data_IF_692690296006
#
_entry.id   IF_692690296006
#
_cell.length_a   1.000
_cell.length_b   1.000
_cell.length_c   1.000
_cell.angle_alpha   90.00
_cell.angle_beta   90.00
_cell.angle_gamma   90.00
#
_symmetry.space_group_name_H-M   'P 1'
#
loop_
_entity.id
_entity.type
_entity.pdbx_description
1 polymer ?
#
# COMPACT_ATOMS: atom_id res chain seq x y z
N UNK A 1 -5.35 13.62 18.57
CA UNK A 1 -5.57 11.78 18.08
C UNK A 1 -6.46 11.86 17.76
N UNK A 2 -7.72 12.58 17.09
CA UNK A 2 -9.02 11.76 16.64
C UNK A 2 -8.84 11.83 14.91
N UNK A 3 -8.21 12.30 14.26
CA UNK A 3 -8.44 12.56 12.80
C UNK A 3 -7.62 11.41 12.07
N UNK A 4 -6.28 11.38 12.66
CA UNK A 4 -5.63 9.74 11.84
C UNK A 4 -6.31 8.05 12.64
N UNK A 5 -6.57 8.14 13.79
CA UNK A 5 -7.63 7.12 14.02
C UNK A 5 -9.06 7.18 13.13
N UNK A 6 -9.46 8.12 13.00
CA UNK A 6 -10.77 7.74 11.76
C UNK A 6 -10.49 7.52 10.56
N UNK A 7 -9.14 7.90 10.27
CA UNK A 7 -8.77 7.91 8.62
C UNK A 7 -8.09 6.35 8.99
N UNK A 8 -7.96 5.59 9.26
CA UNK A 8 -7.58 3.91 9.21
C UNK A 8 -8.38 2.86 9.88
N UNK A 9 -9.48 3.24 10.67
CA UNK A 9 -10.89 3.01 9.99
C UNK A 9 -11.26 2.90 9.12
N UNK A 10 -11.36 4.15 8.87
CA UNK A 10 -12.36 4.07 7.48
C UNK A 10 -11.72 3.17 6.27
N UNK A 11 -10.58 3.15 5.65
CA UNK A 11 -9.89 2.04 4.91
C UNK A 11 -9.92 0.84 5.05
N UNK A 12 -10.02 0.52 6.82
CA UNK A 12 -10.30 -0.89 7.05
C UNK A 12 -11.78 -1.78 7.05
N UNK A 13 -12.59 -0.77 6.49
CA UNK A 13 -13.91 -1.07 6.52
C UNK A 13 -14.07 -1.46 5.32
N UNK A 14 -13.48 -0.88 4.37
CA UNK A 14 -13.36 -1.03 3.32
C UNK A 14 -12.76 -2.34 2.68
N UNK A 15 -12.07 -2.90 2.80
CA UNK A 15 -11.55 -3.94 2.61
C UNK A 15 -12.24 -5.47 2.83
N UNK A 16 -12.81 -5.92 3.90
CA UNK A 16 -13.87 -6.10 4.66
C UNK A 16 -15.17 -5.96 3.75
N UNK A 17 -15.57 -5.09 3.70
CA UNK A 17 -16.86 -4.97 2.51
C UNK A 17 -15.96 -5.44 1.22
N UNK A 18 -15.13 -5.40 0.44
CA UNK A 18 -15.06 -6.06 -1.03
C UNK A 18 -15.06 -7.07 -1.03
N UNK A 19 -14.31 -8.07 0.07
CA UNK A 19 -14.64 -9.19 0.84
C UNK A 19 -16.19 -10.03 0.31
N UNK A 20 -16.91 -9.00 1.01
CA UNK A 20 -18.29 -9.85 1.59
C UNK A 20 -19.45 -9.42 0.60
N UNK A 21 -19.33 -8.11 -0.86
CA UNK A 21 -20.20 -7.92 -1.84
C UNK A 21 -19.15 -8.30 -2.91
N UNK A 22 -19.11 -9.28 -3.73
CA UNK A 22 -19.63 -9.07 -5.12
C UNK A 22 -20.74 -7.76 -5.88
N UNK A 23 -20.65 -6.85 -6.01
CA UNK A 23 -21.29 -5.42 -6.37
C UNK A 23 -21.86 -6.60 -7.94
N UNK A 24 -23.37 -6.18 -7.98
CA UNK A 24 -24.04 -7.07 -8.73
C UNK A 24 -24.17 -5.64 -9.21
N UNK A 25 -24.55 -5.11 -10.67
CA UNK A 25 -24.95 -4.16 -11.42
C UNK A 25 -26.46 -4.63 -11.34
N UNK A 26 -27.79 -4.24 -10.79
CA UNK A 26 -28.77 -4.61 -11.43
C UNK A 26 -29.26 -4.30 -12.71
N UNK A 27 -28.94 -5.06 -13.45
CA UNK A 27 -29.59 -5.00 -15.25
C UNK A 27 -30.67 -4.33 -15.49
N UNK A 28 -30.56 -2.95 -15.66
CA UNK A 28 -31.86 -2.72 -16.66
C UNK A 28 -32.72 -1.30 -15.90
N UNK A 29 -32.23 -0.54 -16.18
CA UNK A 29 -33.21 0.96 -16.50
C UNK A 29 -32.62 1.92 -17.11
N UNK A 30 -32.99 2.46 -17.86
CA UNK A 30 -31.92 3.85 -18.58
C UNK A 30 -32.93 4.84 -18.60
N UNK A 31 -34.04 4.65 -17.17
CA UNK A 31 -35.41 6.05 -16.93
C UNK A 31 -35.11 6.35 -16.01
N UNK A 32 -34.29 6.50 -14.70
CA UNK A 32 -33.52 6.64 -13.41
C UNK A 32 -32.59 7.76 -13.12
N UNK A 33 -32.79 8.56 -13.08
CA UNK A 33 -32.07 9.87 -12.94
C UNK A 33 -32.24 10.11 -11.04
N UNK A 34 -32.42 9.25 -10.66
CA UNK A 34 -32.73 9.96 -9.19
C UNK A 34 -32.23 9.42 -7.80
N UNK A 35 -31.47 10.07 -7.23
CA UNK A 35 -31.68 9.83 -6.03
C UNK A 35 -30.23 8.26 -5.63
N UNK A 36 -29.06 8.54 -6.19
CA UNK A 36 -28.14 7.46 -4.98
C UNK A 36 -27.95 8.32 -3.96
N UNK A 37 -28.53 8.41 -2.92
CA UNK A 37 -28.37 8.94 -1.94
C UNK A 37 -28.90 8.35 -0.27
N UNK A 38 -29.50 6.65 -0.59
CA UNK A 38 -30.12 6.34 0.23
C UNK A 38 -29.42 4.74 0.78
N UNK A 39 -28.08 4.26 0.32
CA UNK A 39 -28.00 2.77 0.97
C UNK A 39 -26.76 3.40 1.32
N UNK A 40 -25.63 4.05 1.15
CA UNK A 40 -24.50 4.25 1.53
C UNK A 40 -24.67 4.62 3.20
N UNK A 41 -24.90 6.00 3.30
CA UNK A 41 -25.44 6.67 4.63
C UNK A 41 -25.75 5.65 5.79
N UNK A 42 -27.28 4.63 5.51
CA UNK A 42 -27.62 3.95 6.36
C UNK A 42 -26.48 3.16 7.01
N UNK A 43 -25.64 2.33 6.24
CA UNK A 43 -24.25 1.68 6.38
C UNK A 43 -23.44 2.34 6.92
N UNK A 44 -23.12 3.78 7.14
CA UNK A 44 -21.84 4.31 7.88
C UNK A 44 -22.27 4.74 8.73
N UNK A 45 -23.62 4.97 9.07
CA UNK A 45 -24.32 5.28 10.50
C UNK A 45 -23.92 3.95 11.59
N UNK A 46 -24.64 3.00 10.79
CA UNK A 46 -24.31 1.46 11.82
C UNK A 46 -23.29 1.47 12.12
N UNK A 47 -22.07 1.82 11.49
CA UNK A 47 -20.56 1.61 11.93
C UNK A 47 -20.08 3.05 12.73
N UNK A 48 -20.57 3.44 13.18
CA UNK A 48 -20.51 4.63 13.90
C UNK A 48 -21.13 4.69 15.31
N UNK A 49 -22.07 3.97 15.14
CA UNK A 49 -22.44 4.29 17.14
C UNK A 49 -22.55 2.99 17.68
N UNK A 50 -22.10 1.76 17.08
CA UNK A 50 -21.98 0.17 17.86
C UNK A 50 -23.18 -0.49 18.61
N UNK A 51 -24.23 -0.02 18.02
CA UNK A 51 -25.95 -1.02 18.74
C UNK A 51 -25.87 -1.88 17.94
N UNK A 52 -26.13 -3.21 18.23
CA UNK A 52 -26.69 -4.14 17.87
C UNK A 52 -28.29 -4.28 18.08
N UNK A 53 -29.14 -4.64 16.63
CA UNK A 53 -30.21 -4.61 16.71
C UNK A 53 -31.19 -5.99 17.19
N UNK A 54 -32.18 -5.66 17.85
CA UNK A 54 -32.96 -6.71 18.61
C UNK A 54 -33.18 -7.88 17.69
N UNK A 55 -33.24 -9.36 17.99
CA UNK A 55 -33.77 -10.20 17.48
C UNK A 55 -34.73 -10.29 16.47
N UNK A 56 -35.12 -9.83 15.51
CA UNK A 56 -36.14 -10.52 14.86
C UNK A 56 -36.86 -12.01 14.37
N UNK A 57 -37.82 -12.14 15.51
CA UNK A 57 -38.10 -13.94 15.39
C UNK A 57 -38.41 -14.25 13.73
N UNK A 58 -38.09 -15.26 13.25
CA UNK A 58 -38.65 -15.23 11.89
C UNK A 58 -40.28 -16.03 12.08
N UNK A 59 -41.44 -16.12 11.93
CA UNK A 59 -42.40 -16.51 11.77
C UNK A 59 -42.75 -17.68 10.60
N UNK A 60 -42.78 -18.86 11.18
CA UNK A 60 -42.80 -20.30 10.12
C UNK A 60 -44.34 -19.70 9.50
N UNK A 61 -44.60 -20.19 8.46
CA UNK A 61 -45.76 -20.71 7.82
C UNK A 61 -45.22 -21.64 6.89
N UNK A 62 -45.45 -22.85 7.23
CA UNK A 62 -45.41 -23.90 6.28
C UNK A 62 -46.80 -23.92 4.83
N UNK A 63 -46.33 -24.93 4.48
CA UNK A 63 -47.19 -25.60 2.84
C UNK A 63 -46.64 -26.81 2.94
N UNK A 64 -47.09 -27.61 3.30
CA UNK A 64 -46.94 -29.40 2.41
C UNK A 64 -47.36 -29.35 1.21
N UNK A 65 -46.41 -30.13 0.60
CA UNK A 65 -47.56 -31.16 -0.62
C UNK A 65 -45.97 -32.04 -1.27
N UNK A 66 -46.64 -33.16 -0.99
CA UNK A 66 -45.56 -34.88 -1.56
C UNK A 66 -45.16 -34.67 -2.97
N UNK A 67 -44.08 -34.93 -3.10
CA UNK A 67 -43.83 -36.27 -3.98
C UNK A 67 -44.30 -36.12 -5.41
N UNK A 68 -43.42 -36.55 -6.46
CA UNK A 68 -43.48 -37.51 -7.05
C UNK A 68 -42.18 -37.63 -7.76
N UNK A 69 -41.22 -39.17 -7.28
CA UNK A 69 -40.30 -39.54 -8.56
C UNK A 69 -40.63 -39.52 -9.95
N UNK A 70 -39.64 -39.67 -10.92
CA UNK A 70 -39.99 -39.46 -12.39
C UNK A 70 -38.66 -39.74 -12.92
N UNK A 71 -37.83 -41.03 -13.29
CA UNK A 71 -36.41 -41.25 -13.83
C UNK A 71 -37.14 -40.79 -15.51
N UNK A 72 -36.00 -40.31 -16.69
CA UNK A 72 -36.72 -40.12 -17.65
C UNK A 72 -34.84 -40.26 -18.34
N UNK A 73 -34.32 -41.06 -18.82
CA UNK A 73 -33.34 -40.71 -19.98
C UNK A 73 -33.95 -40.30 -21.27
N UNK A 74 -32.88 -39.74 -21.72
CA UNK A 74 -32.60 -39.45 -23.42
C UNK A 74 -31.67 -38.92 -23.66
N UNK A 75 -31.37 -39.62 -24.79
CA UNK A 75 -29.87 -39.25 -25.75
C UNK A 75 -30.39 -38.35 -26.42
N UNK A 76 -29.18 -37.39 -26.93
CA UNK A 76 -29.02 -36.11 -28.21
C UNK A 76 -27.61 -36.04 -28.39
N UNK A 77 -26.92 -36.32 -29.00
CA UNK A 77 -26.03 -35.58 -29.86
C UNK A 77 -26.03 -34.63 -30.64
N UNK A 78 -25.33 -33.91 -31.28
CA UNK A 78 -24.59 -32.90 -31.47
C UNK A 78 -24.31 -31.76 -32.05
N UNK A 79 -24.19 -30.42 -31.97
CA UNK A 79 -24.27 -29.63 -33.18
C UNK A 79 -23.68 -27.99 -32.86
N UNK A 80 -22.40 -27.56 -33.42
CA UNK A 80 -22.67 -26.39 -33.74
C UNK A 80 -21.97 -25.56 -32.79
N UNK A 81 -21.16 -25.03 -32.92
CA UNK A 81 -20.47 -23.26 -33.85
C UNK A 81 -18.88 -23.51 -33.46
N UNK A 82 -18.42 -23.31 -34.56
CA UNK A 82 -16.79 -22.54 -34.94
C UNK A 82 -16.62 -21.45 -34.02
N UNK A 83 -15.74 -22.03 -33.30
CA UNK A 83 -15.11 -20.32 -32.76
C UNK A 83 -14.00 -20.01 -33.72
N UNK A 84 -14.55 -19.07 -34.38
CA UNK A 84 -13.85 -17.88 -35.09
C UNK A 84 -12.66 -17.34 -34.01
N UNK A 85 -11.53 -17.75 -33.99
CA UNK A 85 -10.44 -17.34 -33.58
C UNK A 85 -10.21 -15.94 -33.46
N UNK A 86 -10.55 -15.06 -32.92
CA UNK A 86 -9.83 -13.71 -33.12
C UNK A 86 -8.65 -13.37 -32.90
N UNK A 87 -7.82 -13.28 -33.71
CA UNK A 87 -6.21 -13.16 -33.69
C UNK A 87 -6.44 -12.08 -32.47
N UNK A 88 -5.62 -12.50 -31.78
CA UNK A 88 -4.99 -11.61 -30.40
C UNK A 88 -4.02 -11.51 -30.99
N UNK A 89 -3.32 -10.34 -31.68
CA UNK A 89 -1.96 -9.85 -31.53
C UNK A 89 -1.62 -10.19 -30.26
N UNK A 90 -0.38 -10.57 -30.21
CA UNK A 90 0.06 -10.83 -28.86
C UNK A 90 1.10 -9.85 -28.88
N UNK A 91 0.20 -8.99 -27.91
CA UNK A 91 0.99 -7.93 -27.29
C UNK A 91 2.32 -8.08 -26.57
N UNK A 92 2.90 -7.24 -26.74
CA UNK A 92 4.43 -7.87 -25.33
C UNK A 92 4.61 -7.76 -24.71
N UNK A 93 4.81 -8.92 -23.77
CA UNK A 93 4.35 -9.09 -22.44
C UNK A 93 5.04 -7.96 -21.42
N UNK A 94 5.79 -6.64 -22.23
CA UNK A 94 6.27 -6.03 -21.28
C UNK A 94 5.10 -4.41 -21.29
N UNK A 95 4.37 -4.71 -22.46
CA UNK A 95 3.30 -3.30 -23.02
C UNK A 95 2.02 -3.50 -21.56
N UNK A 96 1.76 -3.00 -20.64
CA UNK A 96 0.80 -2.29 -19.65
C UNK A 96 -0.27 -2.30 -20.25
N UNK A 97 -1.42 -2.75 -20.21
CA UNK A 97 -2.95 -2.47 -20.95
C UNK A 97 -3.32 -0.84 -20.73
N UNK A 98 -3.13 -0.20 -21.52
CA UNK A 98 -3.65 1.27 -21.98
C UNK A 98 -4.89 1.77 -22.43
N UNK A 99 -5.59 2.22 -22.34
CA UNK A 99 -6.92 2.53 -22.74
C UNK A 99 -7.54 4.15 -22.99
N UNK A 100 -7.28 4.36 -24.08
CA UNK A 100 -7.86 6.06 -24.58
C UNK A 100 -9.26 6.11 -23.76
N UNK A 101 -8.99 7.50 -22.71
CA UNK A 101 -9.89 8.03 -22.26
C UNK A 101 -9.95 9.95 -22.64
N UNK A 102 -10.98 10.36 -22.12
CA UNK A 102 -11.64 11.14 -22.46
C UNK A 102 -11.90 12.02 -20.71
N UNK A 103 -11.64 12.92 -20.17
CA UNK A 103 -11.90 13.58 -18.79
C UNK A 103 -13.14 14.08 -19.07
N UNK A 104 -14.06 13.92 -18.40
CA UNK A 104 -15.46 14.47 -18.16
C UNK A 104 -15.18 15.12 -16.60
N UNK A 105 -15.17 14.62 -15.81
CA UNK A 105 -14.64 15.63 -14.35
C UNK A 105 -13.96 16.66 -14.58
N UNK A 106 -14.46 17.88 -13.77
CA UNK A 106 -14.19 19.60 -13.51
C UNK A 106 -12.62 19.64 -13.38
N UNK A 107 -12.52 18.56 -11.81
CA UNK A 107 -10.97 18.38 -11.29
C UNK A 107 -9.86 17.90 -12.46
N UNK A 108 -9.86 17.36 -13.65
CA UNK A 108 -9.33 16.80 -14.86
C UNK A 108 -9.57 17.39 -15.87
N UNK A 109 -9.91 19.09 -15.90
CA UNK A 109 -10.01 19.70 -16.71
C UNK A 109 -8.77 20.71 -17.54
N UNK A 110 -7.89 20.82 -16.88
CA UNK A 110 -6.22 21.14 -16.89
C UNK A 110 -5.74 20.17 -17.06
N UNK A 111 -5.98 18.86 -17.91
CA UNK A 111 -5.17 17.82 -18.45
C UNK A 111 -5.88 17.82 -20.00
N UNK A 112 -4.33 17.31 -20.84
CA UNK A 112 -4.70 17.54 -22.22
C UNK A 112 -5.94 16.36 -22.79
N UNK A 113 -6.23 16.46 -23.78
CA UNK A 113 -6.86 15.58 -24.15
C UNK A 113 -7.04 14.24 -25.15
N UNK A 114 -5.37 14.40 -25.06
CA UNK A 114 -5.08 12.71 -25.61
C UNK A 114 -4.26 12.07 -24.23
N UNK A 115 -5.10 11.55 -23.57
CA UNK A 115 -4.72 10.91 -22.26
C UNK A 115 -5.37 9.16 -22.14
N UNK A 116 -4.21 8.26 -21.72
CA UNK A 116 -4.71 7.01 -21.88
C UNK A 116 -4.66 6.58 -20.07
N UNK A 117 -5.32 5.94 -19.93
CA UNK A 117 -5.72 5.36 -18.87
C UNK A 117 -5.00 3.84 -18.69
N UNK A 118 -3.83 3.76 -17.80
CA UNK A 118 -2.66 3.06 -17.75
C UNK A 118 -3.39 2.24 -16.81
N UNK A 119 -3.43 0.68 -17.15
CA UNK A 119 -3.46 0.10 -15.34
C UNK A 119 -2.10 -1.07 -15.30
N UNK A 120 -1.16 -0.29 -14.20
CA UNK A 120 -0.60 -0.58 -13.78
C UNK A 120 -0.47 -1.71 -12.10
N UNK A 121 0.32 -3.12 -11.92
CA UNK A 121 0.17 -3.67 -11.15
C UNK A 121 -0.26 -3.52 -9.78
N UNK A 122 0.09 -2.25 -9.17
CA UNK A 122 0.03 -1.08 -8.05
C UNK A 122 -0.77 -0.01 -8.19
N UNK A 123 -1.06 0.69 -9.20
CA UNK A 123 -1.14 1.67 -9.29
C UNK A 123 -2.70 2.00 -11.17
N UNK A 124 -3.42 2.77 -10.77
CA UNK A 124 -4.20 3.62 -12.13
C UNK A 124 -3.01 4.91 -12.44
N UNK A 125 -3.08 5.14 -13.71
CA UNK A 125 -2.07 5.95 -14.02
C UNK A 125 -3.02 6.39 -15.40
N UNK A 126 -2.86 8.12 -15.27
CA UNK A 126 -3.12 8.75 -16.26
C UNK A 126 -1.65 9.22 -16.87
N UNK A 127 -1.40 8.65 -18.63
CA UNK A 127 -0.51 8.85 -19.12
C UNK A 127 -1.05 9.42 -20.45
N UNK A 128 0.63 10.26 -20.45
CA UNK A 128 0.15 11.28 -21.93
C UNK A 128 0.17 10.31 -23.11
N UNK A 129 -0.91 10.50 -23.88
CA UNK A 129 -0.31 9.09 -25.19
C UNK A 129 0.77 9.65 -25.99
N UNK A 130 1.12 10.49 -26.64
CA UNK A 130 2.44 10.91 -27.38
C UNK A 130 3.66 10.79 -26.85
N UNK A 131 3.88 10.89 -25.24
CA UNK A 131 5.02 11.27 -25.01
C UNK A 131 4.74 9.48 -23.58
N UNK A 132 4.17 8.77 -23.37
CA UNK A 132 3.78 7.95 -22.31
C UNK A 132 4.09 8.55 -21.32
N UNK A 133 4.74 9.82 -20.76
CA UNK A 133 4.86 10.63 -19.46
C UNK A 133 3.68 10.60 -18.74
N UNK A 134 3.79 9.82 -16.90
CA UNK A 134 2.72 9.98 -16.23
C UNK A 134 2.49 11.15 -15.33
N UNK A 135 0.87 11.48 -16.08
CA UNK A 135 0.56 12.35 -15.77
C UNK A 135 -0.07 12.56 -13.97
N UNK A 136 -0.65 11.52 -13.87
CA UNK A 136 -1.12 11.41 -12.96
C UNK A 136 -0.81 9.77 -12.15
N UNK A 137 -1.04 9.79 -11.07
CA UNK A 137 -1.06 8.30 -10.13
C UNK A 137 -1.98 8.18 -9.18
N UNK A 138 -2.59 7.26 -9.17
CA UNK A 138 -3.56 6.92 -8.23
C UNK A 138 -3.05 5.34 -7.75
N UNK A 139 -2.62 4.62 -6.68
CA UNK A 139 -1.87 4.09 -6.08
C UNK A 139 -3.44 3.08 -5.94
N UNK A 140 -3.61 1.40 -6.02
CA UNK A 140 -4.88 0.65 -5.98
C UNK A 140 -5.62 0.63 -4.66
N UNK A 141 -4.63 0.44 -3.80
CA UNK A 141 -5.17 0.79 -2.75
C UNK A 141 -5.43 1.99 -1.69
N UNK A 142 -5.63 3.00 -2.99
CA UNK A 142 -6.18 4.17 -2.60
C UNK A 142 -7.80 4.53 -3.19
N UNK A 143 -7.88 3.71 -3.60
CA UNK A 143 -9.17 3.41 -5.02
C UNK A 143 -10.18 2.70 -4.39
N UNK A 144 -11.01 3.55 -3.53
CA UNK A 144 -12.53 2.60 -2.73
C UNK A 144 -13.32 1.88 -3.86
N UNK A 145 -13.85 2.73 -5.04
CA UNK A 145 -14.48 1.73 -5.67
C UNK A 145 -14.24 2.56 -7.42
N UNK A 146 -14.65 1.65 -8.30
CA UNK A 146 -14.97 1.98 -9.53
C UNK A 146 -16.27 1.24 -10.12
N UNK A 147 -16.56 2.29 -11.05
CA UNK A 147 -17.54 1.20 -12.32
C UNK A 147 -17.75 1.81 -13.56
N UNK A 148 -18.19 1.06 -14.12
CA UNK A 148 -18.22 1.59 -15.74
C UNK A 148 -19.64 1.49 -15.85
N UNK A 149 -20.10 2.53 -17.43
CA UNK A 149 -21.31 2.08 -18.26
C UNK A 149 -20.76 2.14 -19.45
N UNK A 150 -22.02 1.48 -20.49
CA UNK A 150 -21.84 1.60 -21.47
C UNK A 150 -20.28 2.67 -22.53
N UNK A 151 -20.54 3.76 -21.99
CA UNK A 151 -19.53 4.95 -22.41
C UNK A 151 -18.58 5.88 -21.41
N UNK A 152 -18.44 5.31 -20.35
CA UNK A 152 -17.69 5.90 -19.13
C UNK A 152 -17.53 4.70 -18.36
N UNK A 153 -16.28 5.27 -17.43
CA UNK A 153 -16.02 4.58 -16.43
C UNK A 153 -15.21 5.79 -15.39
N UNK A 154 -15.26 5.12 -14.17
CA UNK A 154 -15.37 6.09 -13.09
C UNK A 154 -14.72 5.56 -11.97
N UNK A 155 -13.68 6.16 -11.11
CA UNK A 155 -13.62 5.30 -9.89
C UNK A 155 -13.53 6.58 -8.85
N UNK A 156 -13.40 6.51 -7.54
CA UNK A 156 -13.07 7.30 -6.38
C UNK A 156 -12.11 7.01 -6.15
N UNK A 157 -11.08 8.24 -5.83
CA UNK A 157 -9.71 7.91 -4.83
C UNK A 157 -9.33 9.08 -3.49
N UNK A 158 -8.74 8.56 -2.71
CA UNK A 158 -8.32 9.45 -1.65
C UNK A 158 -6.88 10.27 -2.24
N UNK A 159 -7.26 11.69 -2.77
CA UNK A 159 -6.53 12.57 -2.96
C UNK A 159 -5.96 13.73 -1.49
N UNK A 160 -4.73 13.37 -1.37
CA UNK A 160 -3.72 13.89 -0.22
C UNK A 160 -4.03 15.36 -0.06
N UNK A 161 -4.95 16.09 -0.09
CA UNK A 161 -5.33 17.69 0.16
C UNK A 161 -4.00 18.04 1.32
N UNK A 162 -3.05 19.24 0.87
CA UNK A 162 -1.76 19.02 1.78
C UNK A 162 -1.91 20.08 2.89
N UNK A 163 -3.02 20.34 3.49
CA UNK A 163 -3.19 20.90 4.64
C UNK A 163 -4.47 20.66 5.25
N UNK A 164 -5.51 19.98 5.17
CA UNK A 164 -7.31 20.08 5.52
C UNK A 164 -7.73 18.61 5.47
N UNK A 165 -6.87 17.66 5.02
CA UNK A 165 -7.14 16.37 4.79
C UNK A 165 -7.61 15.85 3.95
N UNK A 166 -7.39 14.29 3.59
CA UNK A 166 -7.60 13.67 1.98
C UNK A 166 -9.27 13.95 2.05
N UNK A 167 -8.89 14.38 0.45
CA UNK A 167 -10.50 15.07 0.03
C UNK A 167 -10.54 12.81 -0.43
N UNK A 168 -12.33 13.21 -0.66
CA UNK A 168 -12.22 11.18 -1.82
C UNK A 168 -13.15 12.65 -3.03
N UNK A 169 -12.07 12.10 -4.21
CA UNK A 169 -12.51 12.84 -5.32
C UNK A 169 -13.08 11.59 -6.31
N UNK A 170 -14.03 11.89 -7.29
CA UNK A 170 -14.69 11.10 -7.96
C UNK A 170 -13.75 11.38 -9.23
N UNK A 171 -13.81 10.62 -10.27
CA UNK A 171 -12.76 10.70 -11.87
C UNK A 171 -13.60 9.68 -12.67
N UNK A 172 -13.74 10.97 -13.30
CA UNK A 172 -15.23 10.08 -14.28
C UNK A 172 -14.25 10.51 -16.10
N UNK A 173 -13.92 9.34 -16.74
CA UNK A 173 -13.61 9.21 -17.91
C UNK A 173 -14.81 8.85 -19.32
N UNK A 174 -14.78 9.53 -20.15
CA UNK A 174 -15.56 9.01 -21.26
C UNK A 174 -14.69 7.54 -22.21
N UNK A 175 -15.10 6.45 -22.12
CA UNK A 175 -14.66 5.61 -23.04
C UNK A 175 -15.27 4.37 -23.40
N UNK A 176 -15.41 3.93 -24.18
CA UNK A 176 -16.54 2.69 -25.41
C UNK A 176 -15.75 1.58 -24.15
N UNK A 177 -14.59 1.31 -23.84
CA UNK A 177 -13.86 0.10 -23.28
C UNK A 177 -13.74 -0.04 -21.65
N UNK A 178 -15.06 0.57 -21.05
CA UNK A 178 -15.61 0.67 -19.86
C UNK A 178 -15.29 -1.02 -19.56
N UNK A 179 -16.23 -1.83 -19.77
CA UNK A 179 -16.49 -3.16 -19.04
C UNK A 179 -14.66 -3.95 -19.42
N UNK A 180 -13.96 -3.82 -20.41
CA UNK A 180 -12.65 -4.55 -20.26
C UNK A 180 -11.75 -4.08 -19.47
N UNK A 181 -11.80 -2.66 -19.39
CA UNK A 181 -11.01 -1.75 -18.68
C UNK A 181 -11.21 -2.00 -17.12
N UNK A 182 -12.84 -2.50 -16.71
CA UNK A 182 -12.62 -3.17 -15.19
C UNK A 182 -12.23 -4.79 -14.94
N UNK A 183 -12.42 -5.73 -15.85
CA UNK A 183 -12.19 -6.43 -16.16
C UNK A 183 -10.27 -6.65 -15.85
N UNK A 184 -9.73 -5.78 -16.53
CA UNK A 184 -8.39 -5.70 -16.49
C UNK A 184 -7.67 -5.07 -15.23
N UNK A 185 -8.78 -4.21 -14.36
CA UNK A 185 -8.47 -3.55 -12.98
C UNK A 185 -8.85 -5.07 -11.93
N UNK A 186 -9.65 -5.34 -12.28
CA UNK A 186 -10.11 -6.56 -11.15
C UNK A 186 -8.87 -7.77 -11.32
N UNK A 187 -8.85 -7.99 -12.62
CA UNK A 187 -7.61 -9.01 -12.71
C UNK A 187 -6.07 -8.51 -11.91
N UNK A 188 -5.44 -7.69 -12.46
CA UNK A 188 -4.36 -6.78 -11.93
C UNK A 188 -4.60 -6.28 -10.24
N UNK A 189 -5.47 -6.34 -9.79
CA UNK A 189 -6.14 -6.14 -8.30
C UNK A 189 -5.87 -7.92 -7.21
N UNK A 190 -6.80 -8.97 -8.18
CA UNK A 190 -6.56 -10.17 -7.54
C UNK A 190 -5.26 -10.47 -7.65
N UNK A 191 -4.51 -10.06 -8.60
CA UNK A 191 -2.92 -10.47 -8.92
C UNK A 191 -1.77 -9.86 -7.70
N UNK A 192 -2.48 -8.49 -7.69
CA UNK A 192 -1.69 -8.29 -6.32
C UNK A 192 -2.18 -8.50 -4.86
N UNK A 193 -3.39 -8.68 -4.60
CA UNK A 193 -3.79 -9.56 -3.61
C UNK A 193 -2.70 -10.89 -3.17
N UNK A 194 -2.91 -11.82 -4.43
CA UNK A 194 -2.15 -12.91 -4.74
C UNK A 194 -0.76 -12.93 -4.42
N UNK A 195 -0.02 -11.79 -4.50
CA UNK A 195 1.62 -11.25 -4.54
C UNK A 195 1.81 -11.13 -3.21
N UNK A 196 0.77 -10.24 -2.34
CA UNK A 196 1.31 -9.56 -1.14
C UNK A 196 0.91 -10.64 -0.22
N UNK A 197 0.06 -11.94 -0.50
CA UNK A 197 -0.39 -12.63 0.59
C UNK A 197 1.03 -13.97 0.07
N UNK A 198 1.29 -14.05 -0.47
CA UNK A 198 2.71 -15.13 -0.84
C UNK A 198 3.73 -14.36 -0.40
N UNK A 199 3.95 -13.30 -0.40
CA UNK A 199 5.27 -12.28 0.27
C UNK A 199 5.08 -11.80 2.07
N UNK A 200 4.08 -11.77 1.89
CA UNK A 200 3.34 -11.52 3.41
C UNK A 200 3.55 -12.46 4.86
N UNK A 201 3.54 -12.00 5.72
CA UNK A 201 3.83 -12.82 7.22
C UNK A 201 2.29 -13.65 6.92
N UNK A 202 2.22 -14.60 7.21
CA UNK A 202 1.01 -15.92 7.66
C UNK A 202 0.20 -15.45 8.76
N UNK A 203 -0.85 -15.50 9.32
CA UNK A 203 -1.52 -15.03 10.76
C UNK A 203 -0.92 -15.37 11.67
N UNK A 204 -0.73 -17.02 11.61
CA UNK A 204 -0.17 -17.65 12.26
C UNK A 204 1.05 -17.89 13.15
N UNK A 205 2.62 -17.50 11.84
CA UNK A 205 3.49 -16.67 12.23
C UNK A 205 3.97 -15.62 13.14
N UNK A 206 2.80 -14.52 12.46
CA UNK A 206 2.60 -13.38 12.79
C UNK A 206 2.08 -13.43 14.36
N UNK A 207 0.79 -14.38 14.57
CA UNK A 207 0.77 -14.94 16.24
C UNK A 207 1.89 -15.31 17.10
N UNK A 208 2.84 -16.24 16.54
CA UNK A 208 3.67 -16.86 16.77
C UNK A 208 5.16 -15.90 17.01
N UNK A 209 5.35 -14.77 16.32
CA UNK A 209 6.32 -14.10 16.67
C UNK A 209 6.10 -12.74 17.74
N UNK A 210 4.85 -12.37 17.87
CA UNK A 210 3.94 -11.89 18.98
C UNK A 210 3.84 -12.47 20.13
N UNK A 211 4.01 -13.73 20.10
CA UNK A 211 3.87 -14.41 21.44
C UNK A 211 5.47 -14.47 22.10
N UNK A 212 6.39 -14.83 21.05
CA UNK A 212 7.57 -14.55 21.69
C UNK A 212 7.79 -13.19 21.69
N UNK A 213 7.34 -12.48 21.43
CA UNK A 213 7.72 -10.68 21.98
C UNK A 213 7.48 -10.42 23.34
N UNK A 214 6.14 -10.99 23.52
CA UNK A 214 5.95 -11.16 25.22
C UNK A 214 6.31 -11.83 25.92
N UNK A 215 6.97 -12.64 25.71
CA UNK A 215 7.34 -14.12 26.02
C UNK A 215 9.49 -13.69 27.21
N UNK A 216 9.53 -13.08 26.16
CA UNK A 216 11.22 -13.26 26.37
C UNK A 216 11.28 -11.50 25.54
N UNK A 217 11.83 -10.96 26.82
CA UNK A 217 11.84 -9.90 26.57
C UNK A 217 13.76 -9.15 25.91
N UNK A 218 14.49 -10.39 25.93
CA UNK A 218 16.00 -9.99 25.35
C UNK A 218 15.82 -10.81 23.57
N UNK A 219 16.54 -10.10 23.16
CA UNK A 219 16.09 -10.01 21.61
C UNK A 219 15.22 -10.08 20.53
N UNK A 220 14.35 -9.29 21.31
CA UNK A 220 13.10 -8.98 20.55
C UNK A 220 13.22 -8.66 18.91
N UNK A 221 14.07 -7.60 19.21
CA UNK A 221 14.18 -6.81 17.65
C UNK A 221 15.19 -7.81 16.70
N UNK A 222 16.02 -8.38 17.28
CA UNK A 222 16.54 -9.67 15.93
C UNK A 222 15.35 -10.72 16.16
N UNK A 223 14.40 -11.46 16.61
CA UNK A 223 13.64 -11.89 16.24
C UNK A 223 12.75 -11.46 15.44
N UNK A 224 12.57 -9.74 15.15
CA UNK A 224 11.65 -8.98 14.66
C UNK A 224 12.44 -8.97 12.76
N UNK A 225 13.98 -8.65 13.33
CA UNK A 225 14.93 -8.91 11.76
C UNK A 225 14.74 -10.02 10.86
N UNK A 226 15.05 -11.12 11.93
CA UNK A 226 14.36 -12.55 11.39
C UNK A 226 13.95 -12.94 10.29
N UNK A 227 12.14 -12.52 11.03
CA UNK A 227 11.12 -12.39 10.29
C UNK A 227 11.32 -11.58 8.89
N UNK A 228 11.41 -10.75 9.13
CA UNK A 228 11.48 -8.99 8.27
C UNK A 228 12.45 -9.57 6.86
N UNK A 229 13.62 -10.73 7.24
CA UNK A 229 14.71 -11.07 6.08
C UNK A 229 13.99 -11.69 5.36
N UNK A 230 12.43 -12.47 5.46
CA UNK A 230 11.64 -13.52 4.32
C UNK A 230 10.53 -13.17 4.21
N UNK A 231 9.77 -11.38 4.82
CA UNK A 231 8.52 -11.50 4.82
C UNK A 231 8.70 -9.92 4.73
N UNK A 232 7.09 -9.72 4.13
CA UNK A 232 6.89 -8.56 3.73
C UNK A 232 5.71 -8.11 5.35
N UNK A 233 5.49 -6.95 5.50
CA UNK A 233 4.81 -6.43 6.72
C UNK A 233 3.57 -5.46 6.47
N UNK A 234 2.45 -5.98 6.49
CA UNK A 234 1.55 -5.03 6.43
C UNK A 234 1.67 -3.83 7.62
N UNK A 235 1.18 -2.25 7.13
CA UNK A 235 0.95 -1.42 8.26
C UNK A 235 1.04 -1.76 9.62
N UNK A 236 -0.49 -2.59 9.74
CA UNK A 236 -0.62 -3.07 11.08
C UNK A 236 -0.14 -3.88 11.79
N UNK A 237 0.37 -5.03 11.44
CA UNK A 237 1.28 -5.84 11.25
C UNK A 237 2.38 -4.69 12.06
N UNK A 238 3.33 -4.14 11.12
CA UNK A 238 4.75 -3.01 11.66
C UNK A 238 3.91 -2.65 12.91
N UNK A 239 2.74 -1.31 13.19
CA UNK A 239 2.91 -0.73 13.98
C UNK A 239 2.43 -1.83 15.45
N UNK A 240 1.89 -2.48 15.35
CA UNK A 240 1.74 -3.10 16.64
C UNK A 240 2.79 -4.13 16.55
N UNK A 241 3.95 -4.59 16.18
CA UNK A 241 5.68 -5.00 16.23
C UNK A 241 6.05 -3.63 17.23
N UNK A 242 6.19 -2.73 16.49
CA UNK A 242 7.09 -1.35 16.88
C UNK A 242 5.86 -1.42 18.60
N UNK A 243 5.20 -1.47 18.72
CA UNK A 243 4.63 -1.20 19.95
C UNK A 243 4.87 -1.90 20.40
N UNK A 244 4.71 -3.10 20.25
CA UNK A 244 5.22 -4.41 21.69
C UNK A 244 6.93 -4.46 22.39
N UNK A 245 7.61 -4.09 20.92
CA UNK A 245 9.40 -3.68 21.25
C UNK A 245 9.09 -2.59 21.84
N UNK A 246 8.96 -2.09 21.63
CA UNK A 246 8.88 -0.44 22.41
C UNK A 246 8.29 -0.66 24.27
N UNK A 247 7.14 -1.67 24.23
CA UNK A 247 6.51 -1.96 25.42
C UNK A 247 8.01 -2.91 26.25
N UNK A 248 8.58 -3.45 25.88
CA UNK A 248 9.56 -4.42 26.61
C UNK A 248 11.08 -3.34 26.31
N UNK A 249 11.31 -2.75 25.63
CA UNK A 249 12.32 -2.06 25.15
C UNK A 249 12.34 -0.73 24.28
N UNK A 250 11.80 0.43 25.57
CA UNK A 250 11.64 1.41 24.68
C UNK A 250 12.69 1.67 23.90
N UNK A 251 14.37 1.99 24.11
CA UNK A 251 15.21 1.86 23.15
C UNK A 251 15.38 1.36 22.14
N UNK A 252 14.66 -0.10 21.60
CA UNK A 252 14.56 -0.69 20.84
C UNK A 252 13.19 -0.41 19.81
N UNK A 253 12.44 0.71 20.15
CA UNK A 253 10.81 1.04 19.78
C UNK A 253 11.50 1.88 18.35
N UNK A 254 12.45 2.52 18.38
CA UNK A 254 13.01 3.54 17.32
C UNK A 254 13.65 2.33 16.33
N UNK A 255 15.05 1.53 16.41
CA UNK A 255 15.00 0.60 15.69
C UNK A 255 13.78 -0.61 15.33
N UNK A 256 13.35 -0.75 15.97
CA UNK A 256 11.91 -1.70 15.72
C UNK A 256 11.36 -0.47 14.56
N UNK A 257 11.36 0.41 14.20
CA UNK A 257 10.91 1.39 13.01
C UNK A 257 11.36 1.14 12.05
N UNK A 258 12.80 1.44 12.26
CA UNK A 258 13.52 1.71 11.09
C UNK A 258 13.74 0.27 10.52
N UNK A 259 13.45 -0.81 11.29
CA UNK A 259 13.54 -2.04 10.59
C UNK A 259 12.44 -2.57 9.88
N UNK A 260 11.12 -2.09 10.21
CA UNK A 260 10.11 -2.13 9.18
C UNK A 260 9.68 -1.54 7.94
N UNK A 261 10.34 -0.09 8.45
CA UNK A 261 10.36 0.54 6.98
C UNK A 261 10.92 -0.33 5.56
N UNK A 262 11.77 -1.06 5.29
CA UNK A 262 12.35 -1.77 4.10
C UNK A 262 11.02 -3.09 3.48
N UNK A 263 10.36 -3.56 4.81
CA UNK A 263 10.06 -4.53 4.55
C UNK A 263 8.56 -4.48 5.02
N UNK A 264 7.43 -3.45 4.70
CA UNK A 264 6.68 -2.73 4.63
C UNK A 264 5.91 -3.07 3.06
N UNK A 265 5.11 -3.49 2.81
CA UNK A 265 4.34 -3.25 1.16
C UNK A 265 4.03 -1.80 0.75
N UNK A 266 3.55 -1.28 1.78
CA UNK A 266 3.32 0.28 1.34
C UNK A 266 4.10 1.44 2.16
N UNK A 267 4.99 1.78 1.95
CA UNK A 267 5.86 2.90 2.30
C UNK A 267 5.42 4.05 1.97
N UNK A 268 4.20 4.36 1.65
CA UNK A 268 3.63 5.82 1.98
C UNK A 268 2.52 5.34 3.81
N UNK A 269 2.34 4.37 3.77
CA UNK A 269 1.69 4.11 5.06
C UNK A 269 2.35 4.36 6.50
N UNK A 270 3.81 4.22 6.31
CA UNK A 270 4.84 4.08 7.15
C UNK A 270 4.84 5.24 8.12
N UNK A 271 3.88 6.89 7.72
CA UNK A 271 3.34 7.80 8.45
C UNK A 271 2.61 7.54 9.46
N UNK A 272 1.94 6.09 9.66
CA UNK A 272 1.44 5.69 10.81
C UNK A 272 2.02 4.94 11.69
N UNK A 273 3.41 4.75 11.12
CA UNK A 273 4.29 4.06 12.16
C UNK A 273 4.82 4.87 13.10
N UNK A 274 5.21 6.26 12.24
CA UNK A 274 6.25 7.10 12.80
C UNK A 274 5.05 8.19 13.70
N UNK A 275 3.58 8.12 13.63
CA UNK A 275 2.39 8.50 14.59
C UNK A 275 2.08 7.79 15.85
N UNK A 276 3.36 6.32 15.92
CA UNK A 276 3.55 6.14 17.50
C UNK A 276 4.79 6.63 17.96
N UNK A 277 5.16 7.48 17.82
CA UNK A 277 6.10 8.29 18.52
C UNK A 277 5.49 9.74 18.73
N UNK A 278 5.24 9.73 20.21
CA UNK A 278 4.89 11.61 20.45
C UNK A 278 6.33 12.51 20.20
N UNK A 279 7.32 11.90 21.10
CA UNK A 279 8.45 13.15 20.09
C UNK A 279 8.72 13.49 18.96
N UNK A 280 8.78 14.60 18.31
CA UNK A 280 9.31 14.92 17.19
C UNK A 280 10.89 14.73 16.59
N UNK A 281 11.38 14.76 17.71
CA UNK A 281 12.81 14.58 17.38
C UNK A 281 13.20 12.61 17.39
N UNK A 282 12.83 12.13 18.03
CA UNK A 282 12.31 10.70 17.66
C UNK A 282 12.07 10.48 16.02
N UNK A 283 10.89 11.07 15.60
CA UNK A 283 10.46 10.91 14.62
C UNK A 283 11.42 11.41 13.33
N UNK A 284 12.05 12.33 13.46
CA UNK A 284 13.17 13.11 13.06
C UNK A 284 14.29 12.41 12.52
N UNK A 285 14.74 11.75 13.59
CA UNK A 285 15.98 10.95 14.14
C UNK A 285 15.47 9.98 13.14
N UNK A 286 14.30 8.62 12.86
CA UNK A 286 14.05 7.68 12.35
C UNK A 286 13.82 8.10 10.98
N UNK A 287 13.21 9.01 10.27
CA UNK A 287 13.16 9.84 9.07
C UNK A 287 14.78 10.35 8.19
N UNK A 288 15.76 10.58 9.20
CA UNK A 288 16.82 11.06 9.13
C UNK A 288 17.86 9.62 8.56
N UNK A 289 18.22 8.72 9.77
CA UNK A 289 18.38 7.34 9.29
C UNK A 289 17.80 6.77 8.16
N UNK A 290 17.00 7.03 7.72
CA UNK A 290 16.22 5.87 6.75
C UNK A 290 16.23 7.08 5.29
N UNK A 291 16.93 7.91 5.63
CA UNK A 291 16.92 8.67 4.15
C UNK A 291 15.82 9.71 3.62
N UNK A 292 14.43 10.07 4.57
CA UNK A 292 13.23 10.16 4.38
C UNK A 292 12.99 11.55 4.22
N UNK A 293 12.49 12.21 3.95
CA UNK A 293 11.94 13.75 3.78
C UNK A 293 10.60 13.45 3.94
N UNK A 294 9.86 13.92 5.15
CA UNK A 294 8.80 14.27 5.38
C UNK A 294 8.12 15.62 4.46
N UNK A 295 7.26 15.70 3.68
CA UNK A 295 6.81 17.14 2.65
C UNK A 295 6.20 17.79 4.02
N UNK A 296 5.48 19.18 3.36
CA UNK A 296 4.92 19.80 4.50
C UNK A 296 3.58 19.18 4.75
N UNK A 297 3.28 17.78 3.54
CA UNK A 297 1.77 17.39 3.85
C UNK A 297 1.86 16.45 4.43
N UNK A 298 3.07 16.11 5.60
CA UNK A 298 3.13 14.73 6.15
C UNK A 298 3.44 13.68 5.17
N UNK A 299 3.47 13.54 4.08
CA UNK A 299 4.13 12.77 3.18
C UNK A 299 5.55 11.93 3.43
N UNK A 300 5.76 11.08 2.84
CA UNK A 300 7.37 10.33 3.24
C UNK A 300 7.92 11.02 1.50
N UNK A 301 8.02 11.30 1.11
CA UNK A 301 9.37 11.23 -0.03
C UNK A 301 10.75 10.64 0.37
N UNK A 302 10.56 9.40 -0.28
CA UNK A 302 12.17 9.11 -0.56
C UNK A 302 13.22 10.07 -1.19
N UNK A 303 14.17 10.30 -0.24
CA UNK A 303 15.61 11.19 -1.54
C UNK A 303 15.85 9.91 -1.92
N UNK A 304 15.66 9.96 -2.90
CA UNK A 304 16.45 8.83 -3.95
C UNK A 304 18.21 9.11 -3.47
N UNK A 305 18.43 7.94 -2.46
CA UNK A 305 19.77 8.01 -2.26
C UNK A 305 20.55 7.81 -4.04
N UNK A 306 20.91 8.92 -3.99
CA UNK A 306 22.18 9.25 -5.14
C UNK A 306 22.91 8.00 -4.54
N UNK A 307 23.38 6.91 -5.09
CA UNK A 307 24.61 6.15 -5.10
C UNK A 307 25.66 7.16 -5.27
N UNK A 308 25.95 7.25 -3.97
CA UNK A 308 27.14 7.54 -3.36
C UNK A 308 28.28 6.29 -4.18
N UNK A 309 28.25 6.05 -5.15
CA UNK A 309 29.36 6.32 -6.07
C UNK A 309 30.05 6.98 -5.43
N UNK A 310 31.03 6.68 -4.59
CA UNK A 310 32.38 7.68 -4.18
C UNK A 310 33.20 8.56 -5.36
N UNK A 311 32.88 10.01 -5.13
CA UNK A 311 33.20 10.34 -6.21
C UNK A 311 34.86 10.09 -6.13
N UNK A 312 35.64 10.22 -7.47
CA UNK A 312 36.58 9.76 -7.29
C UNK A 312 37.23 10.58 -6.11
N UNK A 313 38.09 10.63 -5.03
CA UNK A 313 38.84 11.13 -4.31
C UNK A 313 39.84 12.33 -5.56
N UNK A 314 39.88 13.69 -5.76
CA UNK A 314 41.08 13.97 -6.89
C UNK A 314 41.78 13.42 -5.88
N UNK A 315 42.81 13.08 -6.52
CA UNK A 315 44.48 12.61 -6.00
C UNK A 315 44.86 13.62 -5.43
N UNK A 316 44.84 13.83 -3.96
CA UNK A 316 45.81 15.07 -3.25
C UNK A 316 47.43 15.00 -3.68
N UNK A 317 47.58 16.23 -4.86
CA UNK A 317 48.41 16.47 -5.26
C UNK A 317 49.64 16.18 -4.24
N UNK A 318 50.57 15.61 -4.58
CA UNK A 318 51.71 15.65 -3.19
C UNK A 318 51.91 16.63 -3.24
N UNK A 319 52.82 17.08 -2.09
CA UNK A 319 53.29 18.49 -1.88
C UNK A 319 54.79 18.39 -2.66
N UNK A 320 55.61 19.27 -3.23
CA UNK A 320 56.55 18.61 -3.70
C UNK A 320 58.01 18.69 -3.30
N UNK A 321 58.52 17.51 -3.47
CA UNK A 321 59.50 17.27 -2.65
C UNK A 321 60.33 18.95 -2.10
N UNK A 322 60.77 18.91 -0.50
CA UNK A 322 61.76 19.59 -0.46
C UNK A 322 63.15 19.11 -0.05
N UNK A 323 63.98 19.07 -0.55
CA UNK A 323 65.44 18.87 -0.57
C UNK A 323 65.77 19.08 0.89
N UNK A 324 66.16 17.93 1.62
CA UNK A 324 67.12 18.23 2.60
C UNK A 324 68.22 19.03 2.30
N UNK A 325 69.10 19.63 3.79
CA UNK A 325 69.73 18.61 4.52
C UNK A 325 69.73 19.15 5.85
N UNK A 326 69.70 18.64 7.12
CA UNK A 326 71.04 18.16 7.75
C UNK A 326 71.05 17.62 9.15
N UNK A 327 72.13 16.72 9.20
CA UNK A 327 72.20 15.77 10.50
C UNK A 327 72.16 16.96 11.54
N UNK A 328 71.71 16.33 12.54
CA UNK A 328 71.93 16.82 13.92
C UNK A 328 71.95 16.05 14.94
N UNK A 329 73.04 15.49 15.76
CA UNK A 329 72.93 14.31 16.74
C UNK A 329 72.06 14.87 17.94
N UNK A 330 71.42 14.04 18.40
CA UNK A 330 70.88 14.54 20.11
C UNK A 330 70.27 13.19 20.68
N UNK A 331 70.97 12.35 21.14
CA UNK A 331 71.14 11.23 22.30
C UNK A 331 70.59 11.87 23.79
N UNK A 332 68.92 11.04 23.73
CA UNK A 332 68.50 11.70 25.31
C UNK A 332 67.26 10.28 25.82
N UNK A 333 68.09 9.90 26.36
CA UNK A 333 67.89 8.14 27.02
C UNK A 333 67.04 9.02 28.19
N UNK A 334 65.77 8.13 29.01
CA UNK A 334 65.41 8.56 30.39
C UNK A 334 64.18 7.88 29.65
N UNK A 335 63.79 6.71 30.79
CA UNK A 335 63.52 6.17 31.54
C UNK A 335 62.63 6.41 32.90
N UNK A 336 61.21 5.39 32.30
CA UNK A 336 60.83 4.19 34.02
C UNK A 336 59.68 5.30 34.52
N UNK A 337 58.22 4.38 34.91
CA UNK A 337 57.31 4.64 36.18
C UNK A 337 56.24 5.26 35.60
N UNK A 338 55.18 4.98 35.85
CA UNK A 338 54.14 3.81 37.11
C UNK A 338 53.27 3.54 36.91
N UNK A 339 53.17 2.27 37.43
CA UNK A 339 51.96 1.68 38.38
C UNK A 339 50.53 2.81 38.42
N UNK A 340 49.56 2.26 38.84
CA UNK A 340 48.57 2.81 39.43
C UNK A 340 46.55 2.15 39.91
N UNK A 341 47.13 1.20 40.57
CA UNK A 341 46.06 0.66 41.47
C UNK A 341 45.26 1.58 42.01
N UNK A 342 43.82 0.96 42.19
CA UNK A 342 42.94 1.88 43.16
C UNK A 342 41.29 0.98 43.39
N UNK A 343 41.61 0.28 43.98
CA UNK A 343 39.88 -0.25 44.44
C UNK A 343 39.38 1.17 45.66
N UNK A 344 38.02 0.74 45.84
CA UNK A 344 37.34 -0.60 46.78
C UNK A 344 36.94 -1.19 46.23
#
# INVERSE_FOLDING_TARGET
>A
CGVAARRARRAWSWLRWCETRAWRPTRGDPGAAGGCEGNGVAALRIALEGRLPPRCRTASAGRRRAAAMGNGASAGRPGGVGRRGADRAATRPDELPAYPVKPISANLSSLPFDVLLRVDPEALQLVHAGTQAVVRSYPLYAIPCWGFTRSTFQFRAFVPVRADGGSVETFEFETPKGEELEGVVMATVRELMRNMKARGVPDAQFQQLVSVLREEAVGAIESVRQVAMTHEFDVKQACRLVTLVGNVSPFDKAEAAVCMYPTLFNKDSFTLVLDLFDDAADRANICHRLGLTVDSTGAIVEHGRRNAAREPQKPRSRPPAADGPSRASGSGSGSSGSSGSGTP
#
